data_IF_137944920137
#
_entry.id   IF_137944920137
#
_cell.length_a   1.000
_cell.length_b   1.000
_cell.length_c   1.000
_cell.angle_alpha   90.00
_cell.angle_beta   90.00
_cell.angle_gamma   90.00
#
_symmetry.space_group_name_H-M   'P 1'
#
loop_
_entity.id
_entity.type
_entity.pdbx_description
1 polymer ?
#
# COMPACT_ATOMS: atom_id res chain seq x y z
N UNK A 1 26.80 33.54 4.28
CA UNK A 1 25.27 33.77 4.10
C UNK A 1 25.26 33.93 2.45
N UNK A 2 24.72 32.56 2.17
CA UNK A 2 24.50 32.46 0.79
C UNK A 2 23.36 31.44 -0.14
N UNK A 3 22.82 30.48 1.20
CA UNK A 3 21.75 29.59 0.70
C UNK A 3 20.35 29.94 0.83
N UNK A 4 20.28 30.44 1.90
CA UNK A 4 18.64 31.23 2.59
C UNK A 4 18.23 31.75 1.56
N UNK A 5 18.81 32.85 0.58
CA UNK A 5 18.20 33.23 -0.59
C UNK A 5 17.25 32.66 -1.74
N UNK A 6 17.90 31.13 -2.29
CA UNK A 6 17.80 30.33 -3.00
C UNK A 6 16.79 29.44 -2.84
N UNK A 7 16.00 29.06 -1.42
CA UNK A 7 15.15 28.01 -0.90
C UNK A 7 13.86 29.13 -0.86
N UNK A 8 13.80 30.01 -0.71
CA UNK A 8 12.49 31.15 -0.48
C UNK A 8 11.99 31.36 -2.23
N UNK A 9 12.39 31.38 -3.08
CA UNK A 9 12.10 32.08 -4.52
C UNK A 9 11.06 30.91 -5.23
N UNK A 10 11.06 29.57 -4.33
CA UNK A 10 10.11 28.19 -4.88
C UNK A 10 8.67 28.66 -4.53
N UNK A 11 8.42 29.47 -3.49
CA UNK A 11 6.87 29.62 -3.52
C UNK A 11 6.12 30.91 -3.68
N UNK A 12 6.85 31.93 -4.53
CA UNK A 12 6.04 32.90 -4.88
C UNK A 12 5.53 33.21 -6.26
N UNK A 13 3.94 33.18 -5.67
CA UNK A 13 3.05 33.60 -6.35
C UNK A 13 2.90 34.68 -6.85
N UNK A 14 4.33 35.56 -7.72
CA UNK A 14 3.84 36.90 -7.96
C UNK A 14 3.90 36.29 -9.63
N UNK A 15 2.63 37.11 -9.93
CA UNK A 15 2.36 37.28 -11.01
C UNK A 15 1.49 35.63 -11.93
N UNK A 16 0.93 35.13 -10.53
CA UNK A 16 -0.18 34.38 -10.92
C UNK A 16 -1.34 34.50 -11.95
N UNK A 17 -1.49 34.29 -13.33
CA UNK A 17 -2.93 34.88 -14.04
C UNK A 17 -4.03 33.57 -13.71
N UNK A 18 -4.65 34.41 -13.00
CA UNK A 18 -5.74 33.28 -12.90
C UNK A 18 -6.85 33.10 -13.82
N UNK A 19 -6.45 33.63 -15.42
CA UNK A 19 -7.34 33.25 -16.62
C UNK A 19 -6.91 32.09 -16.72
N UNK A 20 -7.31 30.55 -16.81
CA UNK A 20 -6.90 29.43 -17.36
C UNK A 20 -7.03 29.41 -18.42
N UNK A 21 -5.76 28.96 -19.40
CA UNK A 21 -5.41 28.70 -20.58
C UNK A 21 -6.23 26.99 -20.73
N UNK A 22 -7.31 27.44 -21.48
CA UNK A 22 -8.24 25.83 -21.43
C UNK A 22 -7.17 25.20 -22.92
N UNK A 23 -7.27 23.93 -22.20
CA UNK A 23 -6.50 22.96 -23.06
C UNK A 23 -7.14 22.23 -23.99
N UNK A 24 -7.47 21.69 -25.45
CA UNK A 24 -7.79 20.95 -26.42
C UNK A 24 -7.76 19.80 -25.62
N UNK A 25 -9.32 19.02 -25.62
CA UNK A 25 -9.47 17.72 -24.73
C UNK A 25 -8.89 16.53 -25.85
N UNK A 26 -8.41 16.89 -27.25
CA UNK A 26 -8.01 15.76 -28.06
C UNK A 26 -6.33 15.71 -27.40
N UNK A 27 -5.62 16.54 -27.02
CA UNK A 27 -4.19 16.73 -26.44
C UNK A 27 -4.39 16.03 -24.99
N UNK A 28 -5.32 16.21 -24.38
CA UNK A 28 -5.49 15.49 -23.06
C UNK A 28 -5.84 13.76 -22.86
N UNK A 29 -6.47 13.71 -23.89
CA UNK A 29 -7.06 12.10 -24.13
C UNK A 29 -6.20 11.40 -24.79
N UNK A 30 -5.45 12.28 -25.32
CA UNK A 30 -4.22 11.86 -25.36
C UNK A 30 -2.89 11.17 -24.63
N UNK A 31 -2.86 12.50 -23.56
CA UNK A 31 -1.94 12.33 -22.75
C UNK A 31 -2.37 11.37 -21.76
N UNK A 32 -3.35 10.99 -21.19
CA UNK A 32 -4.18 10.16 -20.73
C UNK A 32 -4.05 8.67 -20.81
N UNK A 33 -4.21 8.43 -22.72
CA UNK A 33 -4.03 7.12 -23.07
C UNK A 33 -2.72 6.97 -22.85
N UNK A 34 -1.27 7.87 -23.20
CA UNK A 34 -0.52 7.36 -23.24
C UNK A 34 0.50 7.39 -21.90
N UNK A 35 -0.19 7.68 -20.66
CA UNK A 35 0.18 7.40 -19.18
C UNK A 35 -0.79 6.23 -18.90
N UNK A 36 -1.60 5.46 -19.61
CA UNK A 36 -2.80 4.54 -18.83
C UNK A 36 -1.58 2.88 -18.37
N UNK A 37 -0.70 3.02 -19.34
CA UNK A 37 -0.16 1.87 -18.86
C UNK A 37 0.68 1.85 -17.28
N UNK A 38 0.87 2.94 -16.39
CA UNK A 38 1.51 3.07 -15.53
C UNK A 38 0.74 2.91 -14.26
N UNK A 39 1.72 2.70 -12.65
CA UNK A 39 1.76 2.79 -11.48
C UNK A 39 2.24 3.85 -10.79
N UNK A 40 0.98 4.28 -9.86
CA UNK A 40 1.60 5.22 -8.60
C UNK A 40 2.10 4.40 -7.76
N UNK A 41 3.47 4.58 -7.14
CA UNK A 41 3.97 4.23 -5.53
C UNK A 41 4.35 5.73 -4.94
N UNK A 42 3.84 4.96 -3.62
CA UNK A 42 4.11 5.62 -2.74
C UNK A 42 5.13 4.94 -1.94
N UNK A 43 6.50 5.51 -1.39
CA UNK A 43 7.43 5.26 -0.21
C UNK A 43 6.79 5.38 1.53
N UNK A 44 6.13 4.63 2.05
CA UNK A 44 5.88 4.96 3.47
C UNK A 44 6.58 5.53 4.26
N UNK A 45 8.01 5.75 3.89
CA UNK A 45 8.90 6.28 4.56
C UNK A 45 9.94 7.46 3.74
N UNK A 46 9.42 8.52 3.72
CA UNK A 46 10.42 9.65 3.22
C UNK A 46 11.96 9.66 3.15
N UNK A 47 12.07 9.38 3.83
CA UNK A 47 13.71 9.66 4.29
C UNK A 47 14.78 8.91 3.26
N UNK A 48 14.23 8.41 2.63
CA UNK A 48 15.04 7.47 1.81
C UNK A 48 15.13 7.59 0.01
N UNK A 49 16.33 7.67 -0.20
CA UNK A 49 17.01 8.17 -1.76
C UNK A 49 15.93 7.61 -2.50
N UNK A 50 15.01 8.24 -3.63
CA UNK A 50 14.20 7.45 -4.23
C UNK A 50 14.67 7.63 -5.32
N UNK A 51 15.74 8.13 -5.76
CA UNK A 51 16.40 7.78 -7.31
C UNK A 51 17.19 6.43 -7.09
N UNK A 52 17.74 5.68 -6.11
CA UNK A 52 18.26 4.42 -6.13
C UNK A 52 17.06 3.30 -5.92
N UNK A 53 15.96 4.22 -4.98
CA UNK A 53 14.68 3.43 -5.55
C UNK A 53 14.41 2.88 -7.04
N UNK A 54 14.14 3.76 -7.91
CA UNK A 54 13.36 3.98 -9.20
C UNK A 54 14.13 2.99 -10.19
N UNK A 55 15.91 2.88 -9.77
CA UNK A 55 16.73 2.19 -11.15
C UNK A 55 16.87 0.80 -9.95
N UNK A 56 16.25 0.26 -8.80
CA UNK A 56 16.31 -1.19 -8.68
C UNK A 56 15.10 -1.60 -8.78
N UNK A 57 14.00 -1.34 -8.39
CA UNK A 57 12.44 -1.78 -8.76
C UNK A 57 12.14 -2.33 -10.08
N UNK A 58 13.28 -2.02 -11.30
CA UNK A 58 12.96 -2.86 -12.70
C UNK A 58 13.60 -4.07 -12.50
N UNK A 59 14.53 -4.43 -11.52
CA UNK A 59 15.06 -5.32 -11.45
C UNK A 59 14.79 -6.34 -10.55
N UNK A 60 14.22 -5.89 -9.61
CA UNK A 60 13.73 -6.27 -8.12
C UNK A 60 11.89 -7.36 -9.47
N UNK A 61 11.60 -6.43 -10.08
CA UNK A 61 10.45 -6.78 -10.69
C UNK A 61 10.41 -7.79 -12.26
N UNK A 62 12.06 -7.90 -12.40
CA UNK A 62 12.41 -8.60 -13.76
C UNK A 62 12.44 -8.58 -14.33
N UNK A 63 12.13 -6.74 -15.25
CA UNK A 63 11.46 -6.11 -16.30
C UNK A 63 11.91 -4.79 -16.64
N UNK A 64 13.31 -5.05 -16.76
CA UNK A 64 14.50 -4.05 -17.04
C UNK A 64 14.04 -2.95 -18.27
N UNK A 65 13.67 -3.46 -19.14
CA UNK A 65 13.88 -3.13 -20.50
C UNK A 65 12.31 -2.65 -20.41
N UNK A 66 11.52 -3.06 -19.58
CA UNK A 66 9.71 -2.52 -20.04
C UNK A 66 9.20 -1.62 -19.26
N UNK A 67 10.47 -1.27 -18.41
CA UNK A 67 9.63 0.11 -17.65
C UNK A 67 10.40 0.99 -17.43
N UNK A 68 9.81 3.04 -17.32
CA UNK A 68 10.78 3.80 -17.15
C UNK A 68 10.12 4.31 -16.03
N UNK A 69 11.00 4.68 -15.16
CA UNK A 69 10.68 5.69 -13.95
C UNK A 69 11.05 6.71 -13.66
N UNK A 70 9.64 7.55 -12.84
CA UNK A 70 10.07 9.21 -12.81
C UNK A 70 9.42 9.64 -11.53
N UNK A 71 10.22 10.44 -11.02
CA UNK A 71 9.89 11.09 -9.26
C UNK A 71 8.49 11.89 -10.12
N UNK A 72 7.42 12.12 -8.96
CA UNK A 72 6.53 12.97 -9.11
C UNK A 72 6.81 13.73 -8.61
N UNK A 73 6.97 13.33 -6.72
CA UNK A 73 7.26 14.43 -5.84
C UNK A 73 8.54 13.96 -4.92
N UNK A 74 8.47 14.04 -3.10
CA UNK A 74 9.30 13.39 -2.30
C UNK A 74 9.06 11.93 -2.07
N UNK A 75 7.43 11.41 -2.45
CA UNK A 75 6.79 10.46 -1.31
C UNK A 75 6.68 9.80 -2.43
N UNK A 76 6.25 10.31 -3.88
CA UNK A 76 6.10 9.64 -4.94
C UNK A 76 6.48 9.38 -6.28
N UNK A 77 6.41 8.19 -6.65
CA UNK A 77 7.19 7.80 -8.10
C UNK A 77 6.19 7.37 -9.07
N UNK A 78 6.17 6.82 -10.28
CA UNK A 78 5.71 6.42 -11.02
C UNK A 78 6.36 5.67 -12.07
N UNK A 79 5.85 4.36 -12.58
CA UNK A 79 6.85 3.57 -13.76
C UNK A 79 5.83 3.51 -14.75
N UNK A 80 6.06 3.70 -15.98
CA UNK A 80 5.33 3.91 -17.39
C UNK A 80 5.98 2.42 -18.06
N UNK A 81 5.13 1.31 -18.43
CA UNK A 81 5.08 -0.08 -18.58
C UNK A 81 4.86 0.22 -20.33
N UNK A 82 5.74 -0.60 -21.02
CA UNK A 82 5.24 -1.02 -22.81
C UNK A 82 4.60 -1.73 -22.52
N UNK A 83 3.88 -2.57 -22.01
CA UNK A 83 2.74 -3.36 -22.16
C UNK A 83 1.69 -3.20 -20.82
N UNK A 84 0.73 -3.45 -20.85
CA UNK A 84 -0.33 -3.89 -20.17
C UNK A 84 -0.27 -4.95 -19.25
N UNK A 85 0.37 -6.57 -19.88
CA UNK A 85 0.97 -7.76 -19.07
C UNK A 85 1.87 -7.30 -18.04
N UNK A 86 2.82 -6.53 -18.54
CA UNK A 86 4.54 -6.01 -17.83
C UNK A 86 3.50 -5.48 -16.18
N UNK A 87 3.02 -4.44 -16.56
CA UNK A 87 2.50 -3.56 -15.70
C UNK A 87 1.52 -4.38 -14.21
N UNK A 88 0.28 -5.69 -14.97
CA UNK A 88 0.07 -6.44 -14.41
C UNK A 88 0.49 -7.42 -13.67
N UNK A 89 1.80 -7.90 -14.24
CA UNK A 89 2.70 -8.79 -13.40
C UNK A 89 3.38 -7.93 -12.66
N UNK A 90 3.20 -7.38 -12.56
CA UNK A 90 4.36 -6.09 -10.91
C UNK A 90 2.79 -6.06 -10.14
N UNK A 91 1.76 -5.42 -10.48
CA UNK A 91 0.73 -5.78 -9.45
C UNK A 91 0.24 -6.68 -9.07
N UNK A 92 0.52 -7.62 -9.47
CA UNK A 92 0.21 -9.40 -9.42
C UNK A 92 1.18 -10.04 -8.49
N UNK A 93 2.22 -9.51 -8.13
CA UNK A 93 3.02 -9.98 -7.61
C UNK A 93 3.49 -9.17 -5.92
N UNK A 94 2.64 -8.04 -5.67
CA UNK A 94 2.67 -6.85 -4.82
C UNK A 94 2.34 -7.69 -3.42
N UNK A 95 2.30 -7.05 -2.55
CA UNK A 95 3.17 -5.57 -2.42
C UNK A 95 4.63 -6.34 -2.15
N UNK A 96 5.13 -4.87 -2.68
CA UNK A 96 6.54 -4.67 -2.43
C UNK A 96 7.32 -3.88 -1.67
N UNK A 97 8.36 -4.22 -1.71
CA UNK A 97 9.43 -3.67 -0.53
C UNK A 97 10.74 -3.09 -1.33
N UNK A 98 11.36 -2.09 -0.82
CA UNK A 98 12.70 -1.44 -0.92
C UNK A 98 13.53 -1.42 0.64
N UNK A 99 14.42 -1.39 0.93
CA UNK A 99 15.29 -1.20 1.86
C UNK A 99 14.21 -1.35 3.22
N UNK A 100 13.86 -2.57 2.97
CA UNK A 100 12.59 -3.24 4.34
C UNK A 100 11.50 -2.38 4.39
N UNK A 101 11.32 -0.78 3.27
CA UNK A 101 10.21 -0.10 3.48
C UNK A 101 9.14 -0.74 2.45
N UNK A 102 7.58 -0.79 2.80
CA UNK A 102 6.96 -1.10 2.24
C UNK A 102 6.72 0.07 0.78
N UNK A 103 6.18 -0.02 -0.09
CA UNK A 103 5.96 0.43 -1.45
C UNK A 103 4.44 0.24 -1.22
N UNK A 104 3.15 1.06 -1.24
CA UNK A 104 2.13 1.42 -2.00
C UNK A 104 2.52 1.38 -3.20
N UNK A 105 1.61 0.56 -3.77
CA UNK A 105 1.32 0.56 -5.12
C UNK A 105 0.33 0.20 -5.87
N UNK A 106 -0.17 1.35 -6.77
CA UNK A 106 -1.51 1.39 -7.56
C UNK A 106 -1.50 1.24 -9.13
N UNK A 107 -2.52 0.79 -9.72
CA UNK A 107 -2.35 1.23 -11.03
C UNK A 107 -2.59 2.60 -11.31
N UNK A 108 -2.48 3.31 -12.22
CA UNK A 108 -2.54 4.65 -12.38
C UNK A 108 -3.67 4.98 -12.93
N UNK A 109 -4.76 5.49 -12.57
CA UNK A 109 -5.87 6.35 -13.05
C UNK A 109 -6.68 7.78 -13.00
N UNK A 110 -6.99 8.69 -13.85
CA UNK A 110 -7.27 9.92 -13.80
C UNK A 110 -8.00 10.28 -12.50
N UNK A 111 -8.85 9.07 -11.66
CA UNK A 111 -9.89 8.97 -10.94
C UNK A 111 -8.93 8.65 -9.12
N UNK A 112 -7.48 8.28 -9.36
CA UNK A 112 -6.54 7.64 -8.16
C UNK A 112 -6.36 8.90 -7.36
N UNK A 113 -7.57 9.51 -6.15
CA UNK A 113 -7.03 10.11 -5.02
C UNK A 113 -5.71 10.04 -4.40
N UNK A 114 -5.71 10.53 -3.21
CA UNK A 114 -4.66 10.67 -1.82
C UNK A 114 -4.63 9.39 -1.35
N UNK A 115 -6.32 9.58 -0.76
CA UNK A 115 -6.89 8.16 -0.02
C UNK A 115 -6.50 6.75 -0.49
N UNK A 116 -6.65 6.75 -1.76
CA UNK A 116 -6.44 5.38 -2.46
C UNK A 116 -5.17 5.19 -2.43
N UNK A 117 -4.29 6.33 -2.45
CA UNK A 117 -2.77 6.08 -2.36
C UNK A 117 -2.01 6.11 -0.33
N UNK A 118 -2.83 5.67 -0.02
CA UNK A 118 -2.43 5.39 1.65
C UNK A 118 -3.18 3.81 1.77
N UNK A 119 -3.46 3.09 0.84
CA UNK A 119 -4.57 2.10 0.88
C UNK A 119 -3.69 0.92 0.15
N UNK A 120 -3.47 -0.36 1.32
CA UNK A 120 -2.75 -1.85 0.64
C UNK A 120 -3.12 -2.63 0.68
N UNK A 121 -3.33 -3.88 0.06
CA UNK A 121 -3.68 -5.30 0.26
C UNK A 121 -2.31 -6.02 0.95
N UNK A 122 -2.83 -6.57 1.99
CA UNK A 122 -1.64 -7.50 2.93
C UNK A 122 -2.36 -8.60 3.24
N UNK A 123 -1.70 -9.50 3.16
CA UNK A 123 -2.17 -10.92 3.80
C UNK A 123 -1.94 -10.72 4.99
N UNK A 124 -2.83 -10.71 6.46
CA UNK A 124 -2.86 -11.41 7.46
C UNK A 124 -2.93 -12.65 8.29
N UNK A 125 -1.77 -12.98 8.95
CA UNK A 125 -2.00 -14.03 9.09
C UNK A 125 -2.54 -14.04 10.48
N UNK A 126 -4.11 -15.01 11.22
CA UNK A 126 -4.82 -15.25 12.36
C UNK A 126 -4.15 -16.21 13.03
N UNK A 127 -3.67 -16.10 14.26
CA UNK A 127 -3.43 -17.43 15.39
C UNK A 127 -4.37 -16.87 16.50
N UNK A 128 -4.35 -18.21 17.38
CA UNK A 128 -5.30 -18.63 18.42
C UNK A 128 -6.85 -18.58 18.90
N UNK A 129 -7.20 -18.87 17.69
CA UNK A 129 -8.92 -18.69 17.57
C UNK A 129 -8.79 -20.24 18.20
N UNK A 130 -9.85 -20.37 18.82
CA UNK A 130 -9.87 -22.18 19.28
C UNK A 130 -10.45 -22.90 18.42
N UNK A 131 -10.28 -24.11 17.81
CA UNK A 131 -10.80 -24.68 17.08
C UNK A 131 -12.63 -25.16 16.92
N UNK A 132 -12.98 -24.84 17.89
CA UNK A 132 -14.35 -25.36 17.87
C UNK A 132 -15.27 -23.74 17.66
N UNK A 133 -14.70 -22.46 17.76
CA UNK A 133 -14.87 -21.49 17.17
C UNK A 133 -14.49 -20.79 15.53
N UNK A 134 -13.56 -21.42 15.21
CA UNK A 134 -13.08 -21.78 13.94
C UNK A 134 -14.17 -22.06 12.49
N UNK A 135 -14.70 -20.65 12.05
CA UNK A 135 -15.34 -20.56 10.99
C UNK A 135 -15.06 -19.54 10.02
N UNK A 136 -15.62 -19.32 8.72
CA UNK A 136 -15.48 -18.20 8.10
C UNK A 136 -15.69 -17.13 8.57
N UNK A 137 -17.80 -16.94 9.37
CA UNK A 137 -17.88 -15.83 9.87
C UNK A 137 -17.08 -15.09 10.41
N UNK A 138 -16.39 -16.20 11.57
CA UNK A 138 -16.17 -15.77 12.65
C UNK A 138 -14.22 -15.34 12.17
N UNK A 139 -13.66 -16.02 11.22
CA UNK A 139 -12.40 -15.44 11.28
C UNK A 139 -12.49 -13.84 10.23
N UNK A 140 -13.58 -13.63 8.95
CA UNK A 140 -14.47 -12.69 7.96
C UNK A 140 -13.89 -11.06 9.65
N UNK A 141 -15.50 -11.71 10.68
CA UNK A 141 -15.30 -10.55 11.46
C UNK A 141 -14.10 -10.12 12.63
N UNK A 142 -13.66 -11.11 12.74
CA UNK A 142 -11.72 -10.56 13.12
C UNK A 142 -11.13 -9.92 12.32
N UNK A 143 -10.95 -10.16 11.00
CA UNK A 143 -10.46 -9.22 10.16
C UNK A 143 -11.20 -8.53 9.89
N UNK A 144 -11.87 -8.21 9.69
CA UNK A 144 -12.75 -6.54 9.68
C UNK A 144 -12.49 -5.90 10.89
N UNK A 145 -12.52 -6.26 11.84
CA UNK A 145 -11.46 -5.95 13.31
C UNK A 145 -10.78 -5.09 13.17
N UNK A 146 -9.27 -5.60 11.84
CA UNK A 146 -8.65 -4.78 11.62
C UNK A 146 -8.43 -3.75 10.53
N UNK A 147 -9.64 -3.96 9.37
CA UNK A 147 -9.20 -3.45 8.34
C UNK A 147 -10.34 -4.54 7.42
N UNK A 148 -11.00 -3.49 6.24
CA UNK A 148 -11.83 -4.01 5.23
C UNK A 148 -11.34 -5.60 5.05
N UNK A 149 -12.01 -6.95 4.83
CA UNK A 149 -11.55 -8.09 4.67
C UNK A 149 -11.97 -7.73 3.11
N UNK A 150 -11.30 -8.62 2.37
CA UNK A 150 -11.01 -8.69 0.61
C UNK A 150 -11.56 -10.20 0.49
N UNK A 151 -10.94 -10.96 0.92
CA UNK A 151 -10.56 -12.78 0.57
C UNK A 151 -9.78 -13.31 2.02
N UNK A 152 -10.57 -14.59 2.35
CA UNK A 152 -10.18 -15.32 3.13
C UNK A 152 -10.12 -16.80 2.63
N UNK A 153 -8.57 -17.28 2.90
CA UNK A 153 -7.89 -18.49 2.78
C UNK A 153 -8.37 -19.26 4.05
N UNK A 154 -9.81 -20.22 3.80
CA UNK A 154 -9.96 -20.64 4.94
C UNK A 154 -11.02 -22.28 4.14
N UNK A 155 -11.25 -22.88 4.49
CA UNK A 155 -11.33 -24.14 3.88
C UNK A 155 -11.82 -24.91 5.35
N UNK A 156 -13.31 -25.13 5.36
CA UNK A 156 -14.07 -25.71 6.42
C UNK A 156 -13.72 -27.08 6.83
N UNK A 157 -12.98 -27.90 5.42
CA UNK A 157 -12.57 -29.24 5.52
C UNK A 157 -11.11 -29.76 6.31
N UNK A 158 -10.33 -28.45 6.98
CA UNK A 158 -9.43 -28.54 7.32
C UNK A 158 -8.91 -27.96 8.57
N UNK A 159 -9.89 -29.20 9.68
CA UNK A 159 -9.42 -28.93 11.19
C UNK A 159 -8.54 -28.84 11.85
N UNK A 160 -7.38 -28.73 10.98
CA UNK A 160 -6.12 -29.16 11.37
C UNK A 160 -5.03 -27.87 10.68
N UNK A 161 -5.79 -26.76 11.34
CA UNK A 161 -5.09 -25.53 10.81
C UNK A 161 -5.11 -24.53 12.01
N UNK A 162 -4.00 -24.15 12.65
CA UNK A 162 -3.38 -23.44 13.60
C UNK A 162 -3.46 -22.39 13.52
N UNK A 163 -3.84 -21.50 12.25
CA UNK A 163 -3.96 -20.63 11.83
C UNK A 163 -4.30 -19.71 10.15
N UNK A 164 -4.96 -19.20 10.43
CA UNK A 164 -5.96 -18.78 9.18
C UNK A 164 -5.25 -17.25 8.47
N UNK A 165 -5.67 -17.21 7.04
CA UNK A 165 -5.30 -16.50 6.26
C UNK A 165 -6.25 -14.88 5.43
N UNK A 166 -6.19 -14.01 5.95
CA UNK A 166 -7.06 -13.03 5.73
C UNK A 166 -6.39 -11.64 4.74
N UNK A 167 -6.88 -11.46 3.64
CA UNK A 167 -6.66 -10.21 2.49
C UNK A 167 -7.00 -9.24 2.84
N UNK A 168 -6.63 -7.50 3.54
CA UNK A 168 -7.15 -6.94 4.25
C UNK A 168 -6.48 -5.37 3.17
N UNK A 169 -7.60 -5.05 3.33
CA UNK A 169 -7.65 -3.41 2.53
C UNK A 169 -7.08 -2.65 3.60
N UNK A 170 -5.32 -2.67 4.00
CA UNK A 170 -5.25 -1.28 4.92
C UNK A 170 -4.61 -0.19 4.71
N UNK A 171 -5.00 0.92 5.81
CA UNK A 171 -4.73 2.00 5.41
C UNK A 171 -3.17 2.27 6.44
N UNK A 172 -1.99 2.95 5.70
CA UNK A 172 -0.94 2.89 6.11
C UNK A 172 -0.64 3.82 7.06
N UNK A 173 -2.00 4.69 7.52
CA UNK A 173 -1.84 5.33 8.32
C UNK A 173 -2.33 4.52 9.94
N UNK A 174 -2.92 3.71 9.72
CA UNK A 174 -3.59 2.73 10.85
C UNK A 174 -2.14 1.89 11.31
N UNK A 175 -1.93 2.57 13.04
CA UNK A 175 -1.05 1.45 13.68
C UNK A 175 -1.15 -0.16 13.71
N UNK A 176 -0.22 -1.03 13.16
CA UNK A 176 -0.61 -2.32 13.22
C UNK A 176 -0.68 -2.79 14.42
N UNK A 177 -1.95 -4.07 14.34
CA UNK A 177 -2.29 -4.78 15.37
C UNK A 177 -1.70 -5.78 15.70
N UNK A 178 -0.03 -6.48 16.63
CA UNK A 178 0.06 -7.38 16.12
C UNK A 178 -0.94 -8.76 17.34
N UNK A 179 -1.30 -7.93 18.75
CA UNK A 179 -2.21 -9.09 19.24
C UNK A 179 -3.25 -8.39 20.05
N UNK A 180 -4.36 -9.57 20.31
CA UNK A 180 -5.56 -8.45 20.93
C UNK A 180 -6.58 -9.69 21.56
N UNK A 181 -6.64 -9.31 22.29
CA UNK A 181 -8.18 -10.30 23.65
C UNK A 181 -9.71 -10.25 22.71
N UNK A 182 -10.02 -11.13 22.21
CA UNK A 182 -11.59 -11.72 21.76
C UNK A 182 -12.61 -12.39 22.67
N UNK A 183 -13.58 -12.13 22.85
CA UNK A 183 -14.22 -12.68 24.40
C UNK A 183 -15.31 -13.42 23.28
N UNK A 184 -15.03 -14.18 23.33
CA UNK A 184 -15.93 -15.80 21.96
C UNK A 184 -17.57 -16.35 22.30
N UNK A 185 -17.58 -16.25 23.98
CA UNK A 185 -18.67 -16.34 24.63
C UNK A 185 -18.37 -15.86 26.13
N UNK A 186 -19.34 -16.08 27.33
CA UNK A 186 -18.96 -15.29 28.54
C UNK A 186 -17.62 -15.82 29.59
N UNK A 187 -16.65 -14.58 29.24
CA UNK A 187 -16.02 -15.36 30.23
C UNK A 187 -14.85 -15.61 29.50
N UNK A 188 -15.25 -16.39 27.77
CA UNK A 188 -14.28 -16.90 27.45
C UNK A 188 -13.26 -15.93 26.09
N UNK A 189 -12.08 -15.62 27.15
CA UNK A 189 -11.59 -14.59 26.61
C UNK A 189 -10.39 -15.34 25.95
N UNK A 190 -9.81 -15.14 24.72
CA UNK A 190 -8.60 -15.65 24.05
C UNK A 190 -8.12 -14.81 23.90
N UNK A 191 -6.22 -14.85 23.72
CA UNK A 191 -5.87 -13.69 23.13
C UNK A 191 -5.18 -13.61 21.52
N UNK A 192 -5.46 -13.13 20.45
CA UNK A 192 -5.08 -13.67 19.18
C UNK A 192 -4.07 -12.61 19.09
N UNK A 193 -3.12 -13.57 18.13
CA UNK A 193 -2.09 -12.93 17.72
C UNK A 193 -2.33 -12.82 15.72
N UNK A 194 -1.50 -11.76 15.40
CA UNK A 194 -1.57 -11.11 13.55
C UNK A 194 -0.34 -11.26 13.30
N UNK A 195 -0.12 -11.41 12.13
CA UNK A 195 0.89 -11.60 11.91
C UNK A 195 1.19 -10.97 10.44
N UNK A 196 1.66 -10.19 9.57
CA UNK A 196 1.33 -9.31 8.20
C UNK A 196 2.45 -9.74 7.48
N UNK A 197 1.89 -10.58 6.06
CA UNK A 197 3.11 -11.04 5.42
C UNK A 197 3.75 -9.40 4.49
N UNK A 198 5.16 -10.02 4.38
CA UNK A 198 6.02 -9.43 4.06
C UNK A 198 6.53 -7.92 4.68
N UNK A 199 6.02 -8.29 5.93
CA UNK A 199 5.61 -6.51 6.55
C UNK A 199 7.13 -6.66 7.48
N UNK A 200 8.25 -6.42 7.11
CA UNK A 200 9.64 -6.53 7.67
C UNK A 200 9.71 -4.65 9.00
N UNK A 201 8.93 -3.65 8.36
CA UNK A 201 9.57 -2.69 8.65
C UNK A 201 8.10 -2.10 8.11
N UNK A 202 7.63 -1.82 9.79
CA UNK A 202 6.35 -0.53 9.20
C UNK A 202 6.38 0.10 10.42
N UNK A 203 6.47 1.19 10.40
CA UNK A 203 6.42 2.13 10.96
C UNK A 203 5.41 3.12 11.41
N UNK A 204 4.54 2.70 12.24
CA UNK A 204 3.53 4.29 12.78
C UNK A 204 2.54 3.39 14.29
N UNK A 205 3.83 3.99 15.39
CA UNK A 205 3.24 4.09 16.61
C UNK A 205 2.72 3.10 17.04
N UNK A 206 3.00 2.06 17.39
CA UNK A 206 2.89 0.87 18.72
C UNK A 206 2.14 1.83 19.60
N UNK A 207 1.15 1.33 19.81
CA UNK A 207 0.35 1.81 21.29
C UNK A 207 0.76 0.63 22.09
N UNK A 208 1.84 1.10 23.02
CA UNK A 208 1.91 0.46 23.89
C UNK A 208 0.53 0.80 24.93
N UNK A 209 -0.34 -0.06 25.28
CA UNK A 209 -0.76 -0.73 25.79
C UNK A 209 -0.67 -1.46 26.91
N UNK A 210 0.33 -0.87 28.13
CA UNK A 210 0.73 -1.58 29.07
C UNK A 210 -0.04 -0.40 29.86
N UNK A 211 -1.35 -1.25 30.60
CA UNK A 211 -1.77 -1.31 32.13
C UNK A 211 -2.87 -2.37 32.16
#
# INVERSE_FOLDING_TARGET
>A
MSDYHRFLLKDIELGLDETPIVLPPVLCAQAVYLNCFSIINVLVNPEKKMRGLINQMPCIWGITDEVIGRIINTKKFQFLFKTEEALNKVLSRGPWLFADWMIVTKRWDATLTEDNLKMVQLWVQIKGIPPHYLSRAIIEFIGDTLAQVVDVKFEDSLILTDCVWVLVNYYIDNPLLFKHNYQFGIGEIFTLSFLYDRLKNFLPFVWNVDT
#
